data_IF_458533346673
#
_entry.id   IF_458533346673
#
_cell.length_a   1.000
_cell.length_b   1.000
_cell.length_c   1.000
_cell.angle_alpha   90.00
_cell.angle_beta   90.00
_cell.angle_gamma   90.00
#
_symmetry.space_group_name_H-M   'P 1'
#
loop_
_entity.id
_entity.type
_entity.pdbx_description
1 polymer ?
#
# COMPACT_ATOMS: atom_id res chain seq x y z
N UNK A 1 -15.01 -11.40 14.64
CA UNK A 1 -15.10 -10.38 13.86
C UNK A 1 -13.95 -9.97 13.39
N UNK A 2 -12.83 -10.05 12.34
CA UNK A 2 -11.67 -9.97 12.52
C UNK A 2 -11.28 -8.11 11.85
N UNK A 3 -10.95 -7.39 12.61
CA UNK A 3 -10.02 -6.50 11.63
C UNK A 3 -9.14 -6.63 10.17
N UNK A 4 -9.36 -5.55 9.64
CA UNK A 4 -8.72 -5.55 8.07
C UNK A 4 -8.82 -4.41 7.45
N UNK A 5 -6.99 -4.78 6.68
CA UNK A 5 -7.32 -3.28 5.79
C UNK A 5 -7.05 -4.17 4.83
N UNK A 6 -6.80 -3.44 3.46
CA UNK A 6 -6.80 -3.69 2.39
C UNK A 6 -5.19 -3.26 1.66
N UNK A 7 -4.48 -3.83 1.64
CA UNK A 7 -2.80 -3.83 1.38
C UNK A 7 -2.78 -3.32 -0.29
N UNK A 8 -3.51 -3.48 -1.27
CA UNK A 8 -3.55 -3.37 -2.94
C UNK A 8 -3.70 -4.81 -3.68
N UNK A 9 -4.03 -4.38 -4.66
CA UNK A 9 -4.08 -5.65 -5.68
C UNK A 9 -2.99 -6.19 -5.86
N UNK A 10 -2.55 -7.55 -6.10
CA UNK A 10 -1.32 -8.46 -6.52
C UNK A 10 -1.94 -9.26 -6.90
N UNK A 11 -0.72 -9.35 -8.17
CA UNK A 11 -0.21 -10.54 -9.06
C UNK A 11 0.17 -11.81 -8.40
N UNK A 12 -0.88 -13.04 -8.52
CA UNK A 12 -0.46 -14.48 -7.72
C UNK A 12 -0.17 -15.23 -9.29
N UNK A 13 1.13 -16.07 -8.92
CA UNK A 13 1.23 -17.03 -10.40
C UNK A 13 -0.22 -17.96 -10.03
N UNK A 14 -0.26 -18.23 -11.38
CA UNK A 14 -1.58 -19.10 -11.65
C UNK A 14 -2.50 -18.56 -11.69
N UNK A 15 -3.05 -17.02 -11.09
CA UNK A 15 -4.59 -16.45 -11.16
C UNK A 15 -4.24 -15.45 -12.31
N UNK A 16 -5.37 -15.32 -12.79
CA UNK A 16 -5.60 -14.42 -14.61
C UNK A 16 -5.65 -13.21 -14.04
N UNK A 17 -6.25 -12.73 -12.85
CA UNK A 17 -7.00 -11.65 -12.54
C UNK A 17 -6.06 -11.26 -11.23
N UNK A 18 -5.84 -10.04 -10.98
CA UNK A 18 -5.02 -9.19 -9.82
C UNK A 18 -6.24 -9.57 -8.61
N UNK A 19 -5.73 -10.10 -7.58
CA UNK A 19 -6.68 -10.17 -6.70
C UNK A 19 -6.13 -8.94 -5.28
N UNK A 20 -7.14 -8.64 -4.04
CA UNK A 20 -7.07 -8.10 -3.56
C UNK A 20 -6.16 -8.86 -1.99
N UNK A 21 -5.29 -8.52 -1.79
CA UNK A 21 -4.25 -8.65 -0.69
C UNK A 21 -5.01 -7.70 0.37
N UNK A 22 -5.25 -8.38 1.77
CA UNK A 22 -5.72 -8.00 3.10
C UNK A 22 -4.68 -8.69 3.67
N UNK A 23 -4.61 -7.42 5.26
CA UNK A 23 -4.02 -8.07 6.26
C UNK A 23 -5.32 -7.83 7.26
N UNK A 24 -4.71 -9.11 8.05
CA UNK A 24 -5.74 -9.23 9.07
C UNK A 24 -4.95 -9.31 10.39
N UNK A 25 -6.31 -8.51 12.02
CA UNK A 25 -5.42 -7.40 12.59
C UNK A 25 -6.12 -8.23 13.59
N UNK A 26 -5.93 -8.31 15.16
CA UNK A 26 -6.32 -8.54 16.73
C UNK A 26 -7.38 -7.57 16.60
N UNK A 27 -8.31 -7.70 16.95
CA UNK A 27 -9.59 -6.74 17.27
C UNK A 27 -8.82 -5.14 18.22
N UNK A 28 -8.20 -6.02 19.27
CA UNK A 28 -7.84 -4.69 20.25
C UNK A 28 -6.85 -3.96 19.87
N UNK A 29 -5.97 -3.63 18.82
CA UNK A 29 -5.01 -3.09 18.74
C UNK A 29 -5.37 -1.32 18.49
N UNK A 30 -4.71 -0.85 19.65
CA UNK A 30 -4.67 0.59 20.01
C UNK A 30 -4.23 1.49 18.87
N UNK A 31 -5.30 2.48 18.30
CA UNK A 31 -4.85 3.31 16.78
C UNK A 31 -5.23 2.55 15.66
N UNK A 32 -5.46 1.30 15.20
CA UNK A 32 -5.86 0.89 14.30
C UNK A 32 -6.86 1.17 13.64
N UNK A 33 -7.94 2.02 13.83
CA UNK A 33 -8.83 2.73 12.73
C UNK A 33 -8.34 3.97 11.90
N UNK A 34 -7.22 4.49 13.00
CA UNK A 34 -6.28 5.81 12.47
C UNK A 34 -5.88 4.73 10.99
N UNK A 35 -4.24 4.21 11.40
CA UNK A 35 -3.48 3.45 11.10
C UNK A 35 -4.08 2.63 9.77
N UNK A 36 -5.45 2.24 10.12
CA UNK A 36 -6.37 1.91 8.72
C UNK A 36 -6.45 2.69 7.80
N UNK A 37 -7.16 4.08 8.43
CA UNK A 37 -7.67 5.30 7.51
C UNK A 37 -6.50 6.09 6.76
N UNK A 38 -5.77 6.17 7.37
CA UNK A 38 -4.41 7.14 6.69
C UNK A 38 -3.70 6.01 5.55
N UNK A 39 -3.52 4.83 5.62
CA UNK A 39 -3.04 3.44 5.10
C UNK A 39 -4.22 3.37 4.10
N UNK A 40 -5.36 3.16 3.90
CA UNK A 40 -6.10 2.64 2.93
C UNK A 40 -6.34 4.22 2.14
N UNK A 41 -6.29 5.67 2.65
CA UNK A 41 -5.99 6.87 1.77
C UNK A 41 -5.07 6.97 0.90
N UNK A 42 -3.71 6.52 1.74
CA UNK A 42 -2.20 6.62 0.90
C UNK A 42 -2.35 5.47 -0.19
N UNK A 43 -3.06 4.40 -0.04
CA UNK A 43 -2.82 3.30 -1.21
C UNK A 43 -3.89 3.80 -2.63
N UNK A 44 -5.03 4.37 -2.12
CA UNK A 44 -5.44 4.99 -2.97
C UNK A 44 -4.90 5.86 -3.60
N UNK A 45 -4.35 7.11 -3.26
CA UNK A 45 -3.64 8.17 -3.74
C UNK A 45 -2.66 7.40 -4.83
N UNK A 46 -2.16 6.65 -4.55
CA UNK A 46 -1.03 5.50 -5.05
C UNK A 46 -1.56 4.92 -6.48
N UNK A 47 -2.96 4.37 -6.17
CA UNK A 47 -3.26 3.43 -7.09
C UNK A 47 -4.05 4.80 -8.39
N UNK A 48 -3.84 5.66 -7.68
CA UNK A 48 -4.41 6.69 -8.54
C UNK A 48 -3.57 7.74 -9.44
N UNK A 49 -1.71 7.26 -9.38
CA UNK A 49 -0.90 7.68 -9.78
C UNK A 49 -0.95 9.12 -8.91
N UNK A 50 -1.07 9.65 -8.03
CA UNK A 50 -0.87 11.07 -7.14
C UNK A 50 0.58 10.41 -6.21
N UNK A 51 1.52 9.89 -6.64
CA UNK A 51 2.92 9.75 -6.03
C UNK A 51 3.23 10.49 -4.83
N UNK A 52 3.18 12.03 -5.30
CA UNK A 52 3.55 13.02 -4.01
C UNK A 52 2.56 12.73 -2.72
N UNK A 53 1.15 13.05 -3.52
CA UNK A 53 0.51 12.87 -1.84
C UNK A 53 0.47 11.74 -1.00
N UNK A 54 0.23 10.24 -2.14
CA UNK A 54 0.64 9.72 -1.47
C UNK A 54 1.86 8.95 -0.29
N UNK A 55 2.83 9.75 -0.98
CA UNK A 55 4.10 9.85 0.25
C UNK A 55 4.23 10.77 1.15
N UNK A 56 2.98 11.90 1.13
CA UNK A 56 3.33 12.91 2.55
C UNK A 56 2.33 12.19 3.16
N UNK A 57 1.10 11.64 3.21
CA UNK A 57 0.47 11.06 3.91
C UNK A 57 1.31 9.22 4.46
N UNK A 58 1.69 9.03 3.71
CA UNK A 58 2.87 7.91 4.06
C UNK A 58 3.76 8.52 5.31
N UNK A 59 4.15 9.37 4.80
CA UNK A 59 5.17 9.89 6.29
C UNK A 59 4.79 10.84 6.91
N UNK A 60 3.93 10.98 7.43
CA UNK A 60 2.99 10.84 8.06
C UNK A 60 2.01 10.10 9.26
N UNK A 61 1.69 8.70 8.50
CA UNK A 61 1.22 7.78 9.36
C UNK A 61 2.73 6.93 9.41
N UNK A 62 3.84 7.11 9.03
CA UNK A 62 5.05 6.44 9.56
C UNK A 62 5.51 7.18 10.63
N UNK A 63 5.04 8.56 11.13
CA UNK A 63 5.96 9.13 12.12
C UNK A 63 5.07 8.32 13.24
N UNK A 64 3.36 8.17 12.71
CA UNK A 64 2.54 7.87 14.29
C UNK A 64 2.43 6.68 14.26
N UNK A 65 3.08 5.49 13.52
CA UNK A 65 2.95 3.95 13.62
C UNK A 65 4.71 3.54 12.77
N UNK A 66 6.02 3.88 13.23
CA UNK A 66 7.47 3.69 12.73
C UNK A 66 7.33 2.05 12.50
N UNK A 67 6.63 1.27 13.21
CA UNK A 67 6.67 -0.37 13.01
C UNK A 67 5.70 -0.99 11.98
N UNK A 68 5.32 0.00 11.16
CA UNK A 68 4.33 -0.43 10.58
C UNK A 68 4.73 -1.15 9.04
N UNK A 69 5.30 -2.24 8.74
CA UNK A 69 6.00 -3.19 8.26
C UNK A 69 5.50 -2.67 6.32
N UNK A 70 3.39 -2.94 6.63
CA UNK A 70 3.02 -2.83 5.13
C UNK A 70 3.39 -1.13 4.95
N UNK A 71 3.09 -0.27 5.47
CA UNK A 71 3.13 1.23 4.79
C UNK A 71 4.46 1.67 4.43
N UNK A 72 5.84 0.87 5.50
CA UNK A 72 7.11 1.00 4.83
C UNK A 72 7.27 0.63 3.41
N UNK A 73 6.71 -1.04 3.31
CA UNK A 73 6.41 -1.16 1.77
C UNK A 73 5.70 -0.44 0.58
N UNK A 74 4.53 -0.21 0.87
CA UNK A 74 3.79 0.78 -0.12
C UNK A 74 4.69 2.26 0.05
N UNK A 75 5.43 3.20 1.18
CA UNK A 75 5.99 3.91 0.69
C UNK A 75 7.12 3.67 -0.61
N UNK A 76 7.67 2.27 -0.27
CA UNK A 76 9.00 2.08 -1.24
C UNK A 76 8.38 1.93 -2.66
N UNK A 77 7.42 1.60 -2.67
CA UNK A 77 6.95 1.32 -4.12
C UNK A 77 6.07 2.79 -4.50
N UNK A 78 6.00 3.69 -3.80
CA UNK A 78 5.33 4.92 -4.35
C UNK A 78 6.83 5.89 -4.93
N UNK A 79 7.88 5.58 -3.66
CA UNK A 79 9.69 6.21 -4.24
C UNK A 79 9.41 5.57 -5.74
N UNK A 80 9.85 4.51 -5.62
CA UNK A 80 9.93 3.71 -7.35
C UNK A 80 9.27 4.61 -8.41
N UNK A 81 8.00 4.40 -7.78
CA UNK A 81 7.04 4.92 -9.23
C UNK A 81 7.40 6.33 -9.25
N UNK A 82 7.86 7.44 -8.38
CA UNK A 82 8.26 8.72 -8.69
C UNK A 82 9.77 8.63 -9.62
N UNK A 83 10.69 7.56 -9.18
CA UNK A 83 12.05 7.47 -9.63
C UNK A 83 11.52 6.95 -11.22
N UNK A 84 10.57 6.42 -11.43
CA UNK A 84 10.15 5.92 -13.19
C UNK A 84 9.25 7.08 -13.86
N UNK A 85 8.65 7.86 -13.54
CA UNK A 85 8.25 8.85 -13.99
C UNK A 85 9.03 10.00 -15.02
N UNK A 86 8.16 9.40 -16.26
CA UNK A 86 9.32 10.05 -17.60
C UNK A 86 9.93 8.97 -18.43
N UNK A 87 9.29 7.70 -17.85
CA UNK A 87 9.76 6.55 -19.05
C UNK A 87 8.49 6.26 -19.67
N UNK A 88 8.35 6.22 -20.86
CA UNK A 88 7.17 5.47 -21.65
C UNK A 88 6.49 4.48 -21.12
N UNK A 89 6.52 3.36 -19.84
CA UNK A 89 5.72 2.58 -19.71
C UNK A 89 4.23 3.31 -18.81
N UNK A 90 3.41 3.16 -19.24
CA UNK A 90 2.20 2.94 -18.50
C UNK A 90 2.14 2.44 -16.65
N UNK A 91 1.82 3.18 -15.61
CA UNK A 91 2.01 2.64 -14.42
C UNK A 91 1.23 1.83 -14.59
N UNK A 92 1.42 0.46 -13.51
CA UNK A 92 0.74 -0.76 -13.31
C UNK A 92 0.90 -0.62 -11.31
N UNK A 93 -0.43 -0.47 -10.78
CA UNK A 93 -0.62 -0.79 -9.50
C UNK A 93 -0.39 -1.70 -8.63
N UNK A 94 -1.08 -2.89 -9.49
CA UNK A 94 -0.73 -4.12 -8.91
C UNK A 94 0.36 -4.54 -8.91
N UNK A 95 0.97 -4.91 -7.46
CA UNK A 95 2.35 -5.50 -7.47
C UNK A 95 2.24 -7.20 -7.75
N UNK A 96 3.39 -7.40 -8.49
CA UNK A 96 3.91 -8.36 -8.90
C UNK A 96 4.70 -9.18 -6.87
N UNK A 97 4.33 -9.66 -6.59
CA UNK A 97 4.78 -10.79 -5.37
C UNK A 97 5.98 -11.23 -5.74
N UNK A 98 7.22 -11.22 -5.46
CA UNK A 98 8.41 -11.92 -4.88
C UNK A 98 8.26 -13.05 -4.96
N UNK A 99 7.94 -14.25 -5.69
CA UNK A 99 7.64 -15.61 -5.32
C UNK A 99 9.25 -16.24 -4.83
N UNK A 100 9.46 -17.03 -3.89
CA UNK A 100 9.77 -18.32 -3.58
C UNK A 100 10.12 -18.99 -4.38
#
# INVERSE_FOLDING_TARGET
FFANRRLGRVRVRNIVEPVDLHEIFDPGRVGWEELKGLYEEALSEFEASNFSQASSILGDLLVAFPGDGPALLLMSRVVGAMMAEGEAATFDPVWNLPGQ
#
